data_IF_085674485842
#
_entry.id   IF_085674485842
#
_cell.length_a   1.000
_cell.length_b   1.000
_cell.length_c   1.000
_cell.angle_alpha   90.00
_cell.angle_beta   90.00
_cell.angle_gamma   90.00
#
_symmetry.space_group_name_H-M   'P 1'
#
loop_
_entity.id
_entity.type
_entity.pdbx_description
1 polymer ?
#
# COMPACT_ATOMS: atom_id res chain seq x y z
N UNK A 1 14.53 3.43 8.32
CA UNK A 1 13.73 3.94 7.29
C UNK A 1 13.63 3.42 5.71
N UNK A 2 12.37 2.82 5.43
CA UNK A 2 11.89 1.97 4.68
C UNK A 2 11.40 3.27 3.36
N UNK A 3 11.98 3.62 2.20
CA UNK A 3 11.60 4.19 1.15
C UNK A 3 11.00 3.08 0.38
N UNK A 4 9.63 3.74 -0.73
CA UNK A 4 9.08 3.24 -1.48
C UNK A 4 8.60 3.97 -2.87
N UNK A 5 9.54 3.66 -4.16
CA UNK A 5 9.13 4.26 -5.47
C UNK A 5 8.17 3.07 -6.28
N UNK A 6 7.14 3.95 -7.30
CA UNK A 6 6.65 3.30 -7.81
C UNK A 6 6.79 3.67 -9.16
N UNK A 7 6.51 2.57 -10.58
CA UNK A 7 6.59 2.41 -11.85
C UNK A 7 5.87 1.67 -12.70
N UNK A 8 4.41 1.73 -13.14
CA UNK A 8 4.15 0.91 -13.99
C UNK A 8 4.14 0.85 -15.46
N UNK A 9 4.06 -0.63 -15.81
CA UNK A 9 4.19 -1.23 -17.18
C UNK A 9 3.07 -2.16 -17.63
N UNK A 10 2.24 -1.70 -18.49
CA UNK A 10 0.97 -3.18 -18.99
C UNK A 10 1.23 -3.64 -20.05
N UNK A 11 1.20 -4.91 -20.16
CA UNK A 11 0.88 -5.90 -21.32
C UNK A 11 -0.50 -6.86 -21.38
N UNK A 12 -1.18 -6.90 -22.13
CA UNK A 12 -2.35 -7.08 -22.27
C UNK A 12 -1.76 -8.17 -23.62
N UNK A 13 -2.84 -9.62 -23.29
CA UNK A 13 -2.87 -10.62 -24.36
C UNK A 13 -4.18 -11.38 -23.51
N UNK A 14 -4.73 -12.36 -24.19
CA UNK A 14 -5.83 -12.18 -25.57
C UNK A 14 -6.31 -13.84 -25.01
N UNK A 15 -7.91 -13.48 -25.12
CA UNK A 15 -8.63 -14.77 -24.97
C UNK A 15 -9.25 -15.76 -25.31
N UNK A 16 -9.96 -16.68 -24.75
CA UNK A 16 -10.41 -17.80 -25.82
C UNK A 16 -11.53 -18.98 -25.10
N UNK A 17 -12.90 -18.35 -25.05
CA UNK A 17 -14.10 -19.43 -25.63
C UNK A 17 -14.09 -20.54 -24.04
N UNK A 18 -15.49 -20.60 -23.36
CA UNK A 18 -16.54 -21.72 -23.92
C UNK A 18 -16.38 -22.92 -22.18
N UNK A 19 -17.45 -22.50 -21.40
CA UNK A 19 -18.17 -23.82 -20.51
C UNK A 19 -18.37 -23.81 -19.42
N UNK A 20 -17.59 -23.07 -19.11
CA UNK A 20 -17.68 -23.45 -17.07
C UNK A 20 -17.66 -22.30 -16.65
N UNK A 21 -18.83 -21.43 -16.65
CA UNK A 21 -19.38 -19.73 -16.42
C UNK A 21 -19.32 -19.02 -14.85
N UNK A 22 -19.22 -20.40 -14.04
CA UNK A 22 -19.19 -19.69 -12.65
C UNK A 22 -17.63 -20.20 -12.03
N UNK A 23 -16.95 -21.35 -12.30
CA UNK A 23 -16.06 -21.54 -12.08
C UNK A 23 -14.86 -20.55 -12.69
N UNK A 24 -15.10 -19.77 -13.83
CA UNK A 24 -13.82 -19.25 -14.70
C UNK A 24 -14.48 -17.66 -14.84
N UNK A 25 -14.96 -17.37 -13.59
CA UNK A 25 -15.49 -16.18 -13.44
C UNK A 25 -14.77 -15.89 -11.80
N UNK A 26 -14.90 -16.81 -11.22
CA UNK A 26 -14.25 -16.97 -9.96
C UNK A 26 -12.69 -16.66 -9.88
N UNK A 27 -12.03 -18.12 -11.00
CA UNK A 27 -10.56 -18.00 -11.05
C UNK A 27 -9.81 -16.52 -12.16
N UNK A 28 -10.86 -15.71 -13.01
CA UNK A 28 -10.68 -14.54 -13.45
C UNK A 28 -11.07 -13.56 -12.39
N UNK A 29 -11.45 -13.34 -11.62
CA UNK A 29 -11.47 -12.39 -10.43
C UNK A 29 -10.68 -12.71 -9.59
N UNK A 30 -10.20 -13.46 -9.22
CA UNK A 30 -8.89 -14.31 -8.66
C UNK A 30 -7.81 -13.79 -9.33
N UNK A 31 -7.87 -14.20 -10.56
CA UNK A 31 -6.53 -13.61 -11.05
C UNK A 31 -6.23 -12.24 -11.63
N UNK A 32 -7.58 -11.09 -11.34
CA UNK A 32 -7.33 -9.59 -11.55
C UNK A 32 -7.05 -9.49 -10.25
N UNK A 33 -6.62 -9.94 -9.03
CA UNK A 33 -6.45 -9.73 -7.89
C UNK A 33 -4.60 -9.46 -8.01
N UNK A 34 -4.07 -10.27 -8.72
CA UNK A 34 -3.12 -10.50 -8.64
C UNK A 34 -1.46 -10.01 -9.28
N UNK A 35 -2.00 -8.45 -9.56
CA UNK A 35 -1.04 -7.67 -10.33
C UNK A 35 0.15 -7.23 -9.18
N UNK A 36 1.53 -7.61 -9.01
CA UNK A 36 1.82 -7.10 -8.06
C UNK A 36 2.54 -5.95 -8.40
N UNK A 37 2.54 -4.99 -7.98
CA UNK A 37 3.85 -3.66 -8.52
C UNK A 37 5.24 -3.97 -7.88
N UNK A 38 5.99 -3.79 -8.68
CA UNK A 38 7.64 -4.28 -8.51
C UNK A 38 7.79 -3.08 -8.14
N UNK A 39 8.18 -2.99 -6.71
CA UNK A 39 8.96 -1.69 -5.93
C UNK A 39 10.69 -1.90 -5.58
N UNK A 40 10.94 -1.15 -5.62
CA UNK A 40 12.51 -1.14 -4.99
C UNK A 40 12.43 -0.68 -3.76
N UNK A 41 12.99 -1.42 -2.44
CA UNK A 41 12.97 -1.27 -1.08
C UNK A 41 14.47 -1.58 -0.81
N UNK A 42 14.72 -0.62 -0.13
CA UNK A 42 16.19 -0.49 0.18
C UNK A 42 16.00 -0.19 1.99
N UNK A 43 17.21 0.06 3.37
CA UNK A 43 17.42 0.06 4.26
C UNK A 43 18.65 1.24 3.97
N UNK A 44 18.02 2.24 5.00
CA UNK A 44 18.39 3.46 5.35
C UNK A 44 18.77 3.54 6.98
N UNK A 45 20.29 3.79 7.63
CA UNK A 45 20.66 3.23 9.00
C UNK A 45 20.07 4.83 9.68
N UNK A 46 20.64 5.22 10.75
CA UNK A 46 20.16 6.69 11.30
C UNK A 46 20.91 7.80 10.86
N UNK A 47 21.79 7.47 10.61
CA UNK A 47 23.19 8.52 10.03
C UNK A 47 23.32 7.85 8.92
N UNK A 48 23.09 7.23 7.94
CA UNK A 48 23.66 6.63 6.56
C UNK A 48 23.12 7.50 5.45
N UNK A 49 23.77 7.87 4.71
CA UNK A 49 23.27 8.94 3.48
C UNK A 49 23.42 7.76 2.31
N UNK A 50 22.24 7.44 1.69
CA UNK A 50 22.05 6.34 0.35
C UNK A 50 22.10 7.51 -0.99
N UNK A 51 23.32 7.44 -1.83
CA UNK A 51 22.95 8.12 -3.05
C UNK A 51 23.12 6.82 -3.94
N UNK A 52 21.76 7.52 -5.56
CA UNK A 52 22.08 7.40 -6.57
C UNK A 52 22.70 7.97 -7.65
N UNK A 53 23.17 7.24 -8.51
CA UNK A 53 24.45 7.75 -9.57
C UNK A 53 23.14 7.03 -10.57
N UNK A 54 22.68 8.55 -11.35
CA UNK A 54 22.13 8.06 -12.39
C UNK A 54 22.24 9.38 -13.35
N UNK A 55 22.53 8.59 -14.70
CA UNK A 55 22.68 9.35 -16.31
C UNK A 55 21.66 9.92 -16.62
N UNK A 56 21.24 11.35 -16.59
CA UNK A 56 20.29 11.98 -16.87
C UNK A 56 20.76 12.91 -18.46
N UNK A 57 20.10 13.48 -19.04
CA UNK A 57 20.05 13.78 -20.01
C UNK A 57 19.73 15.48 -19.72
N UNK A 58 20.78 16.56 -20.87
CA UNK A 58 20.00 17.91 -20.73
C UNK A 58 18.19 17.96 -20.70
N UNK A 59 17.84 18.92 -19.79
CA UNK A 59 16.48 19.39 -19.60
C UNK A 59 15.11 18.89 -19.58
N UNK A 60 15.98 17.64 -18.54
CA UNK A 60 15.23 16.22 -18.51
C UNK A 60 14.47 16.66 -16.90
N UNK A 61 13.46 16.35 -16.49
CA UNK A 61 12.52 16.19 -15.37
C UNK A 61 12.46 14.94 -14.52
N UNK A 62 12.84 15.01 -13.81
CA UNK A 62 12.69 13.53 -12.78
C UNK A 62 12.27 13.94 -11.55
N UNK A 63 10.86 12.93 -11.50
CA UNK A 63 10.38 12.80 -10.46
C UNK A 63 9.93 11.94 -9.95
N UNK A 64 10.65 11.68 -8.25
CA UNK A 64 11.06 10.81 -7.50
C UNK A 64 9.70 10.83 -6.19
N UNK A 65 9.10 9.76 -5.99
CA UNK A 65 7.99 8.84 -5.18
C UNK A 65 8.57 8.46 -3.87
N UNK A 66 8.60 8.78 -2.82
CA UNK A 66 9.32 8.37 -1.74
C UNK A 66 7.92 8.13 -0.76
N UNK A 67 8.23 6.93 0.18
CA UNK A 67 7.01 6.75 1.05
C UNK A 67 8.44 6.05 1.98
N UNK A 68 8.87 6.82 3.08
CA UNK A 68 9.21 6.76 4.45
C UNK A 68 8.16 5.34 5.35
N UNK A 69 8.89 4.37 5.77
CA UNK A 69 8.71 3.23 6.60
C UNK A 69 9.31 3.23 8.31
N UNK A 70 9.07 3.38 9.44
CA UNK A 70 9.84 2.89 10.29
C UNK A 70 9.61 1.15 10.10
N UNK A 71 10.85 0.66 10.69
CA UNK A 71 10.77 -1.03 10.85
C UNK A 71 10.80 -0.98 12.06
N UNK A 72 9.48 -1.75 12.99
CA UNK A 72 9.47 -2.11 14.48
C UNK A 72 10.70 -3.44 14.36
N UNK A 73 11.52 -3.84 15.10
CA UNK A 73 12.00 -5.32 15.54
C UNK A 73 10.99 -5.97 16.70
N UNK A 74 10.26 -4.87 17.69
CA UNK A 74 9.67 -6.12 18.38
C UNK A 74 8.06 -6.51 18.11
N UNK A 75 7.71 -5.47 17.17
CA UNK A 75 6.58 -6.45 16.11
C UNK A 75 6.40 -6.89 14.90
N UNK A 76 7.77 -7.09 14.25
CA UNK A 76 8.19 -7.40 12.87
C UNK A 76 7.31 -6.64 11.88
N UNK A 77 6.90 -5.40 11.95
CA UNK A 77 6.07 -4.99 11.49
C UNK A 77 6.47 -3.71 11.05
N UNK A 78 5.84 -3.07 9.69
CA UNK A 78 6.54 -2.02 9.06
C UNK A 78 5.37 -0.49 9.89
N UNK A 79 5.50 0.04 10.68
CA UNK A 79 4.96 1.48 11.18
C UNK A 79 5.07 2.67 9.80
N UNK A 80 4.04 3.16 9.55
CA UNK A 80 4.36 4.54 8.98
C UNK A 80 4.85 5.70 9.85
N UNK A 81 5.42 6.17 9.29
CA UNK A 81 6.51 7.20 9.72
C UNK A 81 5.58 8.19 10.47
N UNK A 82 6.24 8.90 11.63
CA UNK A 82 5.12 9.82 12.47
C UNK A 82 5.53 10.76 12.34
N UNK A 83 4.46 11.69 12.06
CA UNK A 83 4.70 13.51 11.83
C UNK A 83 6.00 13.93 12.51
N UNK A 84 7.07 14.27 12.23
CA UNK A 84 8.17 14.98 12.21
C UNK A 84 9.34 14.43 11.86
N UNK A 85 9.01 13.14 11.42
CA UNK A 85 10.36 12.30 10.61
C UNK A 85 10.07 12.54 9.29
N UNK A 86 11.46 13.22 8.81
CA UNK A 86 11.15 13.49 6.89
C UNK A 86 12.72 13.38 6.58
N UNK A 87 12.40 12.81 5.34
CA UNK A 87 13.65 12.45 4.28
C UNK A 87 14.26 13.88 3.95
N UNK A 88 15.84 13.90 4.03
CA UNK A 88 16.05 14.99 3.33
C UNK A 88 16.22 14.79 1.81
N UNK A 89 15.72 15.04 0.68
CA UNK A 89 17.02 14.81 -0.32
C UNK A 89 17.89 15.75 -0.95
N UNK A 90 18.82 15.47 -1.84
CA UNK A 90 20.18 16.18 -2.14
C UNK A 90 20.00 15.90 -3.48
N UNK A 91 20.43 16.61 -4.47
CA UNK A 91 20.52 16.34 -5.57
C UNK A 91 21.70 16.89 -6.22
N UNK A 92 23.00 16.66 -6.78
CA UNK A 92 23.89 17.11 -7.46
C UNK A 92 24.12 17.00 -9.17
N UNK A 93 24.31 17.99 -9.91
CA UNK A 93 25.09 18.02 -10.95
C UNK A 93 26.11 16.80 -11.61
N UNK A 94 26.64 16.70 -12.41
CA UNK A 94 27.91 15.99 -12.71
C UNK A 94 29.06 17.13 -12.04
N UNK A 95 28.91 18.25 -12.65
CA UNK A 95 29.81 19.31 -11.92
C UNK A 95 30.37 19.26 -10.47
N UNK A 96 28.71 18.58 -9.72
CA UNK A 96 28.72 18.26 -8.19
C UNK A 96 28.24 20.05 -7.40
N UNK A 97 27.63 20.73 -8.61
CA UNK A 97 26.54 21.90 -7.81
C UNK A 97 25.26 21.09 -7.78
N UNK A 98 24.62 21.45 -6.72
CA UNK A 98 23.60 21.15 -5.75
C UNK A 98 22.05 21.53 -6.44
N UNK A 99 21.62 21.07 -7.18
CA UNK A 99 20.41 21.47 -7.62
C UNK A 99 19.48 21.23 -7.10
N UNK A 100 19.33 20.63 -6.07
CA UNK A 100 18.33 20.35 -4.82
C UNK A 100 18.57 19.94 -3.48
N UNK A 101 18.24 20.90 -2.52
CA UNK A 101 18.42 20.26 -1.27
C UNK A 101 17.31 20.06 -0.14
N UNK A 102 16.30 19.62 -0.22
CA UNK A 102 15.04 20.01 0.74
C UNK A 102 14.43 18.68 1.78
N UNK A 103 13.94 19.50 2.76
CA UNK A 103 13.87 18.49 3.65
C UNK A 103 12.30 18.20 3.63
N UNK A 104 12.12 16.43 3.40
CA UNK A 104 10.46 16.51 3.14
C UNK A 104 9.79 15.97 4.22
N UNK A 105 8.61 15.51 4.19
CA UNK A 105 7.99 14.25 5.12
C UNK A 105 8.15 13.47 5.01
N UNK A 106 7.37 12.19 5.83
CA UNK A 106 7.40 10.79 5.79
C UNK A 106 6.94 10.24 4.21
N UNK A 107 6.59 11.20 3.53
CA UNK A 107 5.89 10.99 2.13
C UNK A 107 5.80 11.79 1.59
N UNK A 108 6.19 11.75 0.11
CA UNK A 108 6.41 13.00 -0.39
C UNK A 108 6.91 12.76 -2.17
N UNK A 109 6.90 13.47 -3.25
CA UNK A 109 7.23 13.63 -4.50
C UNK A 109 8.07 14.77 -4.31
N UNK A 110 9.49 14.35 -4.89
CA UNK A 110 10.42 15.43 -5.20
C UNK A 110 10.50 15.45 -6.61
N UNK A 111 10.82 16.79 -7.11
CA UNK A 111 10.64 17.28 -8.84
C UNK A 111 12.06 18.01 -8.44
N UNK A 112 12.98 17.43 -9.78
CA UNK A 112 14.14 18.74 -10.17
C UNK A 112 14.31 18.46 -11.75
N UNK A 113 14.93 19.02 -12.10
CA UNK A 113 15.17 19.63 -13.77
C UNK A 113 16.91 19.54 -14.05
N UNK A 114 17.45 18.61 -14.61
CA UNK A 114 18.52 18.58 -15.37
C UNK A 114 18.87 19.71 -16.46
N UNK A 115 20.02 20.05 -15.86
CA UNK A 115 20.26 21.43 -16.91
C UNK A 115 21.77 21.20 -17.57
N UNK A 116 21.98 19.74 -17.44
CA UNK A 116 23.86 19.82 -17.53
C UNK A 116 23.86 17.95 -18.11
N UNK A 117 23.94 17.45 -19.00
CA UNK A 117 23.86 16.04 -19.81
C UNK A 117 25.28 15.19 -18.44
N UNK A 118 24.85 14.09 -18.12
CA UNK A 118 25.88 13.27 -17.26
C UNK A 118 25.36 12.36 -16.06
N UNK A 119 26.19 12.12 -15.54
CA UNK A 119 25.97 11.25 -13.84
C UNK A 119 25.78 12.44 -12.95
N UNK A 120 24.30 12.45 -12.47
CA UNK A 120 23.74 12.81 -11.57
C UNK A 120 23.73 12.15 -10.00
N UNK A 121 23.93 12.51 -8.71
CA UNK A 121 23.91 11.88 -7.61
C UNK A 121 22.60 12.57 -6.73
N UNK A 122 22.12 11.58 -6.21
CA UNK A 122 20.41 12.24 -5.72
C UNK A 122 20.72 10.93 -4.41
N UNK A 123 20.72 11.84 -3.29
CA UNK A 123 21.12 11.30 -2.32
C UNK A 123 19.96 11.66 -0.97
N UNK A 124 19.42 10.33 -0.76
CA UNK A 124 18.35 10.46 0.28
C UNK A 124 18.78 9.83 1.92
N UNK A 125 18.86 10.91 2.86
CA UNK A 125 18.96 10.54 4.08
C UNK A 125 17.96 11.21 5.28
N UNK A 126 17.76 10.33 6.50
CA UNK A 126 16.91 10.91 7.65
C UNK A 126 17.81 11.90 8.31
N UNK A 127 17.04 12.97 8.44
CA UNK A 127 16.94 14.41 9.15
C UNK A 127 16.89 14.24 10.36
N UNK A 128 16.02 12.78 11.15
CA UNK A 128 15.71 12.71 12.45
C UNK A 128 16.62 12.44 13.43
N UNK A 129 16.70 13.17 14.51
CA UNK A 129 16.99 13.03 15.79
C UNK A 129 16.58 11.83 16.85
N UNK A 130 17.84 11.35 17.46
CA UNK A 130 16.75 10.18 18.47
C UNK A 130 15.70 10.24 19.20
N UNK A 131 15.75 11.46 19.49
CA UNK A 131 14.15 11.79 20.42
C UNK A 131 12.89 11.75 19.88
N UNK A 132 13.14 12.31 18.27
CA UNK A 132 11.83 12.42 17.63
C UNK A 132 11.28 10.62 17.45
N UNK A 133 12.17 10.24 17.22
CA UNK A 133 11.91 8.40 17.15
C UNK A 133 10.98 7.65 18.07
N UNK A 134 11.61 8.40 19.33
CA UNK A 134 11.27 7.55 20.41
C UNK A 134 9.99 8.05 21.24
N UNK A 135 9.44 9.20 20.69
CA UNK A 135 8.36 10.19 20.98
C UNK A 135 6.97 9.16 20.07
N UNK A 136 7.43 9.39 18.74
CA UNK A 136 6.58 9.06 17.36
C UNK A 136 6.23 7.38 17.61
N UNK A 137 7.49 6.84 17.95
CA UNK A 137 6.75 5.35 18.07
C UNK A 137 5.82 4.84 19.26
N UNK A 138 5.51 5.67 20.42
CA UNK A 138 4.43 5.63 21.00
C UNK A 138 3.29 6.08 20.62
N UNK A 139 3.40 7.58 20.34
CA UNK A 139 1.71 7.53 19.66
C UNK A 139 1.54 7.05 18.39
N UNK A 140 2.09 6.18 17.68
CA UNK A 140 1.55 5.64 16.41
C UNK A 140 1.07 4.12 17.13
N UNK A 141 1.67 3.44 18.06
CA UNK A 141 1.31 2.12 18.31
C UNK A 141 0.06 2.42 18.89
N UNK A 142 -0.36 3.84 19.76
CA UNK A 142 -1.70 3.45 19.95
C UNK A 142 -2.75 3.78 19.15
N UNK A 143 -2.45 5.05 17.98
CA UNK A 143 -3.27 5.38 17.07
C UNK A 143 -3.75 3.97 16.33
N UNK A 144 -2.47 3.02 15.81
CA UNK A 144 -2.32 1.76 15.43
C UNK A 144 -3.59 1.00 16.27
N UNK A 145 -3.23 0.74 17.06
CA UNK A 145 -4.44 -0.47 18.44
C UNK A 145 -6.02 0.12 17.86
N UNK A 146 -5.98 1.53 17.94
CA UNK A 146 -6.96 2.35 17.80
C UNK A 146 -7.73 1.88 16.26
N UNK A 147 -7.09 2.23 15.15
CA UNK A 147 -8.08 1.75 13.86
C UNK A 147 -7.93 0.32 13.16
N UNK A 148 -6.68 -0.73 13.74
CA UNK A 148 -6.96 -1.86 14.03
C UNK A 148 -8.29 -2.16 14.74
N UNK A 149 -8.76 -2.28 15.90
CA UNK A 149 -10.49 -2.68 16.62
C UNK A 149 -11.32 -1.78 15.50
N UNK A 150 -11.36 -0.96 14.60
CA UNK A 150 -12.62 -0.17 13.73
C UNK A 150 -12.39 -0.97 12.60
N UNK A 151 -11.70 -1.50 12.17
CA UNK A 151 -11.70 -1.91 10.80
C UNK A 151 -11.74 -3.74 11.15
N UNK A 152 -11.22 -4.28 12.05
CA UNK A 152 -11.66 -5.78 12.47
C UNK A 152 -12.50 -5.76 12.97
N UNK A 153 -13.67 -4.78 13.48
CA UNK A 153 -14.93 -4.73 14.02
C UNK A 153 -16.02 -4.28 12.83
N UNK A 154 -15.74 -3.64 11.89
CA UNK A 154 -16.88 -3.50 10.83
C UNK A 154 -16.65 -4.70 9.71
N UNK A 155 -15.91 -5.06 9.20
CA UNK A 155 -15.75 -6.45 8.31
C UNK A 155 -16.56 -7.44 9.21
N UNK A 156 -15.74 -7.70 10.74
CA UNK A 156 -16.90 -9.09 11.64
C UNK A 156 -18.45 -8.67 11.48
N UNK A 157 -18.71 -7.64 11.70
CA UNK A 157 -20.04 -7.05 12.12
C UNK A 157 -20.99 -7.64 10.89
N UNK A 158 -20.13 -6.95 9.88
CA UNK A 158 -20.91 -7.17 7.96
C UNK A 158 -21.33 -8.50 7.82
N UNK A 159 -20.22 -9.60 8.47
CA UNK A 159 -20.31 -11.15 8.17
C UNK A 159 -20.91 -11.59 9.52
N UNK A 160 -21.64 -11.37 9.87
CA UNK A 160 -22.41 -11.70 11.29
C UNK A 160 -23.79 -11.20 10.57
N UNK A 161 -24.12 -10.13 10.25
CA UNK A 161 -25.40 -9.80 9.59
C UNK A 161 -25.86 -10.63 8.47
N UNK A 162 -25.03 -10.55 7.20
CA UNK A 162 -24.85 -11.20 6.21
C UNK A 162 -25.35 -12.49 6.45
N UNK A 163 -25.01 -13.66 8.00
CA UNK A 163 -24.69 -14.51 8.44
C UNK A 163 -26.13 -14.80 8.95
N UNK A 164 -26.77 -13.96 9.80
CA UNK A 164 -27.91 -13.52 10.33
C UNK A 164 -29.10 -13.89 8.98
N UNK A 165 -29.04 -13.02 8.18
CA UNK A 165 -29.83 -12.51 6.91
C UNK A 165 -30.34 -13.99 6.13
N UNK A 166 -28.92 -15.39 5.88
CA UNK A 166 -28.95 -15.98 5.40
C UNK A 166 -30.15 -17.09 6.37
N UNK A 167 -29.71 -17.32 7.30
CA UNK A 167 -30.17 -17.94 8.30
C UNK A 167 -31.94 -17.97 8.55
N UNK A 168 -32.33 -16.75 8.71
CA UNK A 168 -33.60 -16.14 8.73
C UNK A 168 -34.00 -16.48 7.24
N UNK A 169 -34.01 -16.54 5.85
CA UNK A 169 -34.42 -16.53 4.48
C UNK A 169 -34.54 -18.44 4.28
N UNK A 170 -33.96 -18.44 4.92
CA UNK A 170 -33.54 -20.63 4.48
C UNK A 170 -34.68 -21.10 6.08
N UNK A 171 -34.26 -19.96 7.08
CA UNK A 171 -35.52 -20.53 7.83
C UNK A 171 -37.06 -20.26 7.68
N UNK A 172 -37.48 -19.10 7.02
CA UNK A 172 -38.89 -18.15 6.19
C UNK A 172 -39.00 -19.73 5.20
N UNK A 173 -38.14 -19.64 4.24
CA UNK A 173 -38.02 -20.63 2.98
C UNK A 173 -38.99 -21.92 3.47
N UNK A 174 -38.17 -22.58 4.74
CA UNK A 174 -38.38 -24.04 4.96
C UNK A 174 -39.58 -24.02 5.83
N UNK A 175 -40.32 -22.85 6.57
CA UNK A 175 -41.63 -22.89 7.12
C UNK A 175 -42.52 -23.00 6.07
N UNK A 176 -42.47 -22.30 4.98
CA UNK A 176 -43.15 -22.14 3.91
C UNK A 176 -43.23 -23.44 2.70
N UNK A 177 -42.46 -23.85 2.69
CA UNK A 177 -41.94 -25.23 1.88
C UNK A 177 -42.84 -26.01 2.92
N UNK A 178 -42.59 -26.14 3.58
CA UNK A 178 -43.56 -27.31 4.54
C UNK A 178 -45.22 -26.65 4.73
N UNK A 179 -45.46 -25.68 4.69
CA UNK A 179 -47.04 -25.09 4.55
C UNK A 179 -47.68 -25.57 3.35
N UNK A 180 -46.51 -25.37 2.23
CA UNK A 180 -46.98 -25.84 0.85
C UNK A 180 -46.82 -27.56 0.55
N UNK A 181 -46.48 -28.23 1.57
CA UNK A 181 -46.96 -29.64 1.73
C UNK A 181 -47.90 -30.24 2.74
N UNK A 182 -48.29 -29.04 3.42
CA UNK A 182 -49.50 -29.60 3.98
C UNK A 182 -50.61 -28.49 3.37
N UNK A 183 -51.00 -27.99 2.62
CA UNK A 183 -51.59 -27.83 1.66
C UNK A 183 -52.13 -28.46 0.53
N UNK A 184 -50.90 -29.19 -0.34
CA UNK A 184 -51.27 -30.20 -0.58
C UNK A 184 -51.26 -31.21 -0.47
N UNK A 185 -51.36 -31.67 0.87
CA UNK A 185 -52.09 -32.91 1.37
C UNK A 185 -53.38 -32.83 2.16
N UNK A 186 -54.10 -31.42 1.74
CA UNK A 186 -55.39 -31.70 2.24
C UNK A 186 -56.58 -32.51 1.47
N UNK A 187 -56.32 -33.75 1.76
CA UNK A 187 -56.94 -35.03 0.81
C UNK A 187 -57.64 -35.98 2.18
N UNK A 188 -58.53 -36.41 2.44
CA UNK A 188 -59.50 -36.67 3.49
C UNK A 188 -59.56 -35.82 4.64
#
# INVERSE_FOLDING_TARGET
MHSKLQAAGTTMAGGGGGGLGTLWVLAGVVLLAGTGTHALYFHIGETEKRCFIEEIPDETMVIGNYRTQLWDKQSESFLPSTPGLGMHVEVKDPDGKVVLSRQYGSEGRFTFTSHTPGEHQICLHSNSTRMALFAGGKLYREERFRMTSESTNQRVLWWSIAQTIILILTGVWQMRHLKSFFEAKKLV
#
